data_IF_567094110601
#
_entry.id   IF_567094110601
#
_cell.length_a   1.000
_cell.length_b   1.000
_cell.length_c   1.000
_cell.angle_alpha   90.00
_cell.angle_beta   90.00
_cell.angle_gamma   90.00
#
_symmetry.space_group_name_H-M   'P 1'
#
loop_
_entity.id
_entity.type
_entity.pdbx_description
1 polymer ?
#
# COMPACT_ATOMS: atom_id res chain seq x y z
N UNK A 1 -15.39 10.20 10.19
CA UNK A 1 -15.59 8.46 10.38
C UNK A 1 -14.38 8.60 11.57
N UNK A 2 -14.67 8.11 12.86
CA UNK A 2 -13.63 7.95 13.86
C UNK A 2 -12.39 6.53 13.29
N UNK A 3 -11.81 6.29 12.92
CA UNK A 3 -11.11 4.98 12.20
C UNK A 3 -10.13 4.21 13.20
N UNK A 4 -9.94 5.13 14.53
CA UNK A 4 -9.26 4.74 15.92
C UNK A 4 -9.46 3.23 16.34
N UNK A 5 -10.74 2.76 16.22
CA UNK A 5 -11.37 1.65 16.57
C UNK A 5 -11.46 0.33 15.20
N UNK A 6 -10.18 0.43 14.66
CA UNK A 6 -9.98 -0.69 13.79
C UNK A 6 -8.59 -0.90 13.62
N UNK A 7 -8.46 -2.44 14.60
CA UNK A 7 -6.90 -3.10 14.64
C UNK A 7 -6.21 -3.10 13.08
N UNK A 8 -5.85 -1.93 12.32
CA UNK A 8 -5.44 -1.97 10.93
C UNK A 8 -4.53 -2.41 10.49
N UNK A 9 -4.03 -3.41 11.58
CA UNK A 9 -2.42 -4.20 11.37
C UNK A 9 -3.05 -4.96 9.65
N UNK A 10 -2.39 -4.66 8.64
CA UNK A 10 -2.46 -5.42 7.57
C UNK A 10 -3.96 -5.07 6.86
N UNK A 11 -4.65 -3.92 6.91
CA UNK A 11 -6.00 -3.59 6.23
C UNK A 11 -5.56 -3.05 4.87
N UNK A 12 -6.12 -4.08 4.15
CA UNK A 12 -6.45 -3.53 2.37
C UNK A 12 -7.43 -2.49 2.49
N UNK A 13 -7.34 -1.95 1.31
CA UNK A 13 -7.69 -0.33 0.61
C UNK A 13 -8.83 -1.35 -0.16
N UNK A 14 -10.19 0.10 0.29
CA UNK A 14 -11.31 -0.66 -0.36
C UNK A 14 -11.57 -0.60 -1.91
N UNK A 15 -11.22 0.54 -2.40
CA UNK A 15 -10.92 0.86 -3.83
C UNK A 15 -9.69 1.24 -3.97
N UNK A 16 -8.81 1.02 -5.03
CA UNK A 16 -7.69 1.11 -5.52
C UNK A 16 -7.53 1.92 -7.08
N UNK A 17 -7.61 2.76 -7.04
CA UNK A 17 -7.25 3.56 -8.61
C UNK A 17 -5.74 3.07 -8.91
N UNK A 18 -5.61 2.57 -10.15
CA UNK A 18 -4.22 1.67 -10.76
C UNK A 18 -4.15 2.16 -11.67
N UNK A 19 -2.70 2.95 -12.67
CA UNK A 19 -2.78 2.89 -13.87
C UNK A 19 -1.25 2.58 -14.48
N UNK A 20 -0.92 2.13 -15.38
CA UNK A 20 0.44 1.80 -15.64
C UNK A 20 1.73 2.90 -15.80
N UNK A 21 2.43 2.83 -15.19
CA UNK A 21 3.93 3.94 -14.39
C UNK A 21 3.53 4.52 -13.29
N UNK A 22 2.11 3.94 -12.61
CA UNK A 22 2.30 4.59 -11.28
C UNK A 22 3.50 4.42 -10.04
N UNK A 23 3.81 4.96 -9.24
CA UNK A 23 4.89 4.26 -8.25
C UNK A 23 3.74 3.81 -7.23
N UNK A 24 4.02 2.32 -7.09
CA UNK A 24 3.25 1.94 -6.12
C UNK A 24 3.96 1.21 -4.99
N UNK A 25 3.71 0.84 -3.97
CA UNK A 25 4.43 0.52 -2.29
C UNK A 25 3.64 -0.71 -2.45
N UNK A 26 4.60 -1.95 -1.34
CA UNK A 26 4.01 -3.04 -1.58
C UNK A 26 3.15 -2.92 0.13
N UNK A 27 2.16 -3.44 0.35
CA UNK A 27 1.88 -3.20 1.62
C UNK A 27 1.08 -4.51 2.49
N UNK A 28 1.64 -5.15 3.29
CA UNK A 28 0.89 -6.29 4.14
C UNK A 28 1.73 -7.25 5.12
N UNK A 29 1.98 -7.70 3.99
CA UNK A 29 3.18 -8.81 4.36
C UNK A 29 4.28 -8.67 3.76
N UNK A 30 6.30 -9.46 3.94
CA UNK A 30 7.06 -10.04 3.24
C UNK A 30 6.70 -10.97 2.00
N UNK A 31 6.29 -10.75 0.90
CA UNK A 31 6.59 -11.54 -0.25
C UNK A 31 7.59 -12.75 -0.13
N UNK A 32 8.68 -12.12 -0.36
CA UNK A 32 9.79 -13.24 -0.77
C UNK A 32 11.53 -11.91 0.01
N UNK A 33 11.87 -11.92 0.98
CA UNK A 33 12.88 -11.12 1.25
C UNK A 33 14.05 -11.37 0.75
N UNK A 34 14.69 -12.58 0.42
CA UNK A 34 15.65 -12.97 -0.39
C UNK A 34 15.91 -12.29 -1.67
N UNK A 35 14.46 -11.84 -2.51
CA UNK A 35 14.46 -11.50 -3.48
C UNK A 35 14.40 -9.75 -3.59
N UNK A 36 13.95 -9.34 -2.46
CA UNK A 36 13.25 -7.95 -2.08
C UNK A 36 12.27 -7.42 -2.15
N UNK A 37 11.30 -8.32 -2.49
CA UNK A 37 9.71 -7.99 -2.58
C UNK A 37 9.29 -7.92 -1.09
N UNK A 38 9.41 -6.72 -0.36
CA UNK A 38 8.75 -6.94 1.35
C UNK A 38 8.26 -5.75 1.03
N UNK A 39 7.81 -6.25 2.65
CA UNK A 39 6.83 -4.89 2.77
C UNK A 39 7.27 -3.11 3.11
N UNK A 40 6.52 -2.63 2.18
CA UNK A 40 7.13 -1.67 2.24
C UNK A 40 8.79 -0.74 0.88
N UNK A 41 8.33 -1.93 -0.34
CA UNK A 41 9.52 -2.13 -1.01
C UNK A 41 8.45 -1.13 -2.27
N UNK A 42 9.19 -0.01 -2.86
CA UNK A 42 8.70 0.68 -3.88
C UNK A 42 9.12 -0.06 -4.67
N UNK A 43 8.15 0.09 -6.15
CA UNK A 43 8.09 -0.28 -7.44
C UNK A 43 7.50 0.26 -8.32
N UNK A 44 7.31 0.48 -9.35
CA UNK A 44 6.65 0.89 -10.80
C UNK A 44 6.03 0.04 -11.36
N UNK A 45 4.60 -0.01 -11.45
CA UNK A 45 2.90 -0.62 -11.83
C UNK A 45 2.98 -0.75 -13.47
N UNK A 46 3.34 -2.28 -13.80
CA UNK A 46 4.06 -1.96 -15.05
C UNK A 46 2.86 -2.10 -16.14
N UNK A 47 1.98 -3.50 -15.48
CA UNK A 47 0.76 -4.10 -16.06
C UNK A 47 -0.19 -4.44 -14.99
N UNK A 48 -1.77 -3.91 -15.62
CA UNK A 48 -3.00 -4.76 -14.63
C UNK A 48 -3.39 -5.76 -15.71
N UNK A 49 -3.87 -6.92 -14.73
CA UNK A 49 -4.31 -7.94 -15.37
C UNK A 49 -5.56 -8.19 -15.00
N UNK A 50 -7.11 -7.67 -15.56
CA UNK A 50 -8.53 -7.28 -15.12
C UNK A 50 -9.05 -8.90 -14.94
N UNK A 51 -10.38 -8.46 -14.31
CA UNK A 51 -11.39 -9.91 -14.88
C UNK A 51 -12.86 -9.17 -14.28
N UNK A 52 -13.76 -9.26 -15.45
CA UNK A 52 -14.98 -9.82 -14.95
C UNK A 52 -15.53 -10.40 -14.21
N UNK A 53 -16.45 -9.91 -13.42
CA UNK A 53 -16.81 -10.67 -12.59
C UNK A 53 -18.50 -11.13 -12.78
N UNK A 54 -19.44 -11.95 -12.38
CA UNK A 54 -20.55 -12.20 -13.16
C UNK A 54 -21.71 -11.34 -12.87
N UNK A 55 -21.37 -10.43 -12.00
CA UNK A 55 -22.03 -8.85 -11.43
C UNK A 55 -21.62 -7.71 -12.38
N UNK A 56 -20.89 -8.20 -12.88
CA UNK A 56 -20.27 -6.71 -14.23
C UNK A 56 -18.93 -6.23 -13.41
N UNK A 57 -18.45 -6.47 -12.28
CA UNK A 57 -17.33 -5.73 -11.44
C UNK A 57 -16.25 -6.19 -12.10
N UNK A 58 -15.61 -5.19 -12.47
CA UNK A 58 -13.83 -5.59 -13.06
C UNK A 58 -13.27 -5.14 -11.71
N UNK A 59 -12.54 -6.54 -11.46
CA UNK A 59 -11.41 -6.45 -10.36
C UNK A 59 -9.93 -6.81 -11.21
N UNK A 60 -8.83 -6.31 -10.29
CA UNK A 60 -7.68 -6.50 -10.76
C UNK A 60 -7.32 -7.88 -10.46
N UNK A 61 -6.95 -8.88 -10.98
CA UNK A 61 -6.37 -10.15 -10.77
C UNK A 61 -4.99 -10.65 -10.44
N UNK A 62 -3.97 -9.46 -11.42
CA UNK A 62 -2.31 -9.48 -11.40
C UNK A 62 -2.33 -8.37 -11.65
N UNK A 63 -1.00 -7.75 -11.10
CA UNK A 63 -0.32 -6.70 -11.05
C UNK A 63 1.38 -6.72 -11.37
N UNK A 64 2.08 -6.57 -12.37
CA UNK A 64 2.66 -6.33 -12.91
C UNK A 64 3.72 -5.68 -12.15
N UNK A 65 4.89 -5.46 -11.45
CA UNK A 65 5.29 -4.22 -10.62
C UNK A 65 6.75 -4.76 -11.09
N UNK A 66 7.49 -3.57 -11.22
CA UNK A 66 8.65 -3.34 -11.69
C UNK A 66 9.55 -2.72 -10.24
N UNK A 67 10.33 -3.87 -9.35
CA UNK A 67 11.23 -2.99 -8.32
C UNK A 67 12.43 -3.30 -8.43
N UNK A 68 13.06 -1.72 -8.69
CA UNK A 68 14.50 -1.39 -9.42
C UNK A 68 15.32 -2.03 -8.74
N UNK A 69 15.45 -2.71 -6.94
CA UNK A 69 16.13 -2.91 -6.43
C UNK A 69 15.99 -4.13 -6.22
N UNK A 70 15.91 -5.04 -6.61
CA UNK A 70 15.06 -6.47 -6.48
C UNK A 70 15.86 -7.13 -7.11
N UNK A 71 16.16 -8.35 -7.13
CA UNK A 71 16.95 -9.46 -7.01
C UNK A 71 16.04 -10.22 -8.42
N UNK A 72 14.83 -9.99 -8.15
CA UNK A 72 13.87 -10.84 -9.05
C UNK A 72 14.68 -11.15 -10.30
N UNK A 73 13.88 -12.37 -11.10
CA UNK A 73 14.52 -12.57 -12.15
C UNK A 73 13.84 -14.23 -12.64
N UNK A 74 12.51 -13.56 -13.05
CA UNK A 74 11.32 -14.59 -13.16
C UNK A 74 10.99 -14.85 -15.03
N UNK A 75 10.96 -16.35 -15.14
CA UNK A 75 10.85 -16.59 -16.78
C UNK A 75 10.01 -15.81 -17.44
N UNK A 76 9.69 -15.13 -18.56
CA UNK A 76 8.97 -14.75 -18.87
C UNK A 76 8.79 -13.55 -18.75
N UNK A 77 9.22 -13.36 -17.44
CA UNK A 77 9.40 -11.54 -17.21
C UNK A 77 10.90 -10.41 -17.22
N UNK A 78 10.96 -9.67 -17.23
CA UNK A 78 11.72 -8.60 -17.17
C UNK A 78 12.99 -8.54 -15.72
N UNK A 79 13.90 -8.38 -16.19
CA UNK A 79 14.45 -8.45 -14.70
C UNK A 79 13.87 -7.27 -13.59
N UNK A 80 13.84 -7.95 -11.99
CA UNK A 80 12.86 -7.09 -11.44
C UNK A 80 11.26 -6.75 -11.59
N UNK A 81 11.03 -8.03 -12.61
CA UNK A 81 9.53 -7.60 -12.49
C UNK A 81 8.52 -8.59 -11.85
N UNK A 82 7.88 -8.75 -10.94
CA UNK A 82 7.05 -9.54 -9.63
C UNK A 82 5.71 -9.23 -10.04
N UNK A 83 5.07 -10.69 -10.47
CA UNK A 83 3.86 -10.52 -10.16
C UNK A 83 3.05 -10.30 -8.98
N UNK A 84 2.37 -9.47 -8.24
CA UNK A 84 1.47 -9.31 -7.25
C UNK A 84 -0.19 -9.51 -7.30
N UNK A 85 -0.34 -10.77 -6.37
CA UNK A 85 -1.48 -10.84 -6.69
C UNK A 85 -2.34 -10.84 -5.09
N UNK A 86 -4.02 -10.80 -5.66
CA UNK A 86 -4.72 -10.38 -4.43
C UNK A 86 -4.81 -11.07 -3.12
N UNK A 87 -4.51 -10.43 -2.42
CA UNK A 87 -4.60 -10.87 -0.75
C UNK A 87 -5.98 -11.14 0.07
N UNK A 88 -6.30 -12.07 0.61
CA UNK A 88 -7.17 -12.41 1.69
C UNK A 88 -7.34 -11.14 3.10
N UNK A 89 -8.08 -10.49 3.29
CA UNK A 89 -7.93 -10.00 4.78
C UNK A 89 -9.46 -9.53 5.63
N UNK A 90 -9.38 -10.10 6.63
CA UNK A 90 -11.00 -10.30 7.11
C UNK A 90 -11.06 -9.41 8.59
N UNK A 91 -12.32 -8.66 8.26
CA UNK A 91 -12.38 -7.98 9.85
C UNK A 91 -14.01 -8.07 9.77
N UNK A 92 -14.14 -7.19 11.46
CA UNK A 92 -15.77 -7.16 11.92
C UNK A 92 -16.17 -5.93 12.33
N UNK A 93 -17.27 -5.88 11.43
CA UNK A 93 -18.20 -4.76 11.79
C UNK A 93 -19.03 -4.70 12.55
N UNK A 94 -19.34 -3.42 13.63
CA UNK A 94 -20.80 -3.97 14.15
C UNK A 94 -22.25 -3.28 13.47
N UNK A 95 -23.05 -4.00 13.61
CA UNK A 95 -24.51 -3.59 12.63
C UNK A 95 -25.19 -2.23 13.45
N UNK A 96 -25.10 -1.61 12.69
CA UNK A 96 -26.69 -0.81 13.62
C UNK A 96 -27.13 -1.44 14.06
N UNK A 97 -27.67 -1.04 14.71
CA UNK A 97 -29.09 -1.80 15.92
C UNK A 97 -30.64 -2.28 15.15
N UNK A 98 -30.54 -1.41 13.69
CA UNK A 98 -32.26 -1.60 13.18
C UNK A 98 -31.39 -3.07 12.41
N UNK A 99 -30.36 -3.15 11.87
CA UNK A 99 -30.35 -4.51 11.27
C UNK A 99 -29.58 -5.59 11.80
N UNK A 100 -29.20 -5.28 13.21
CA UNK A 100 -28.38 -6.05 13.82
C UNK A 100 -30.03 -7.15 14.41
N UNK A 101 -30.99 -6.38 14.67
CA UNK A 101 -32.28 -7.79 15.43
C UNK A 101 -32.70 -8.49 13.98
N UNK A 102 -31.79 -8.21 12.55
CA UNK A 102 -32.79 -9.34 11.29
C UNK A 102 -31.01 -10.13 11.02
N UNK A 103 -30.12 -9.74 11.84
CA UNK A 103 -29.03 -10.98 11.99
C UNK A 103 -29.15 -11.94 12.67
N UNK A 104 -29.32 -13.51 12.66
CA UNK A 104 -29.09 -14.42 13.15
C UNK A 104 -27.69 -14.54 13.80
N UNK A 105 -26.87 -14.03 14.14
CA UNK A 105 -25.46 -13.84 14.26
C UNK A 105 -25.08 -12.97 15.30
N UNK A 106 -26.08 -12.08 15.72
CA UNK A 106 -26.28 -11.09 16.38
C UNK A 106 -25.14 -9.64 15.98
N UNK A 107 -25.03 -8.85 16.53
CA UNK A 107 -24.82 -7.49 16.23
C UNK A 107 -23.85 -7.03 15.87
N UNK A 108 -22.92 -7.98 14.66
CA UNK A 108 -21.89 -8.10 13.87
C UNK A 108 -21.87 -9.14 12.81
N UNK A 109 -20.73 -8.17 12.11
CA UNK A 109 -20.45 -9.17 10.64
C UNK A 109 -19.30 -9.12 10.47
N UNK A 110 -18.58 -10.43 9.67
CA UNK A 110 -17.55 -10.80 9.55
C UNK A 110 -17.36 -10.17 7.90
N UNK A 111 -16.34 -9.41 7.40
CA UNK A 111 -16.38 -9.32 6.31
C UNK A 111 -15.08 -9.59 5.77
N UNK A 112 -15.05 -10.15 4.48
CA UNK A 112 -13.59 -11.26 4.14
C UNK A 112 -13.32 -9.97 2.31
N UNK A 113 -12.14 -9.27 2.37
CA UNK A 113 -11.75 -8.79 1.20
C UNK A 113 -10.66 -9.52 0.52
N UNK A 114 -11.14 -9.05 -1.14
CA UNK A 114 -9.68 -9.53 -1.67
C UNK A 114 -8.69 -7.98 -2.23
N UNK A 115 -7.49 -8.08 -1.85
CA UNK A 115 -7.28 -7.03 -3.18
C UNK A 115 -5.53 -6.83 -3.10
N UNK A 116 -4.87 -6.23 -3.81
CA UNK A 116 -4.11 -6.40 -4.38
C UNK A 116 -3.08 -5.59 -3.14
N UNK A 117 -1.96 -6.08 -2.40
CA UNK A 117 -1.52 -5.88 -1.59
C UNK A 117 -0.73 -4.28 -1.76
N UNK A 118 -1.02 -3.75 -2.46
CA UNK A 118 0.16 -2.44 -3.04
C UNK A 118 -1.11 -1.24 -2.83
N UNK A 119 -0.51 0.06 -2.86
CA UNK A 119 -1.14 1.35 -2.38
C UNK A 119 -0.14 2.78 -3.34
N UNK A 120 -0.78 3.26 -3.67
CA UNK A 120 0.17 4.37 -4.93
C UNK A 120 1.33 4.98 -3.45
N UNK A 121 1.91 5.36 -4.26
CA UNK A 121 3.56 5.96 -3.63
C UNK A 121 4.06 6.77 -3.87
N UNK A 122 3.22 8.45 -3.99
CA UNK A 122 3.71 9.39 -5.16
C UNK A 122 4.02 9.91 -2.93
N UNK A 123 3.51 9.68 -2.55
CA UNK A 123 3.65 10.45 -0.83
C UNK A 123 4.23 9.13 -0.15
N UNK A 124 4.50 9.53 1.08
CA UNK A 124 4.84 8.75 2.59
C UNK A 124 4.39 9.55 3.11
N UNK A 125 4.03 8.75 4.80
CA UNK A 125 3.77 9.75 6.02
C UNK A 125 5.18 9.53 6.55
N UNK A 126 5.91 10.66 7.17
CA UNK A 126 7.14 10.47 7.97
C UNK A 126 7.27 9.42 8.91
N UNK A 127 6.09 8.87 9.53
CA UNK A 127 6.15 7.81 10.08
C UNK A 127 6.67 6.11 9.57
N UNK A 128 6.01 6.39 7.92
CA UNK A 128 6.36 5.41 6.89
C UNK A 128 7.54 5.10 6.17
N UNK A 129 8.53 6.13 6.09
CA UNK A 129 9.64 6.82 5.50
C UNK A 129 10.87 6.58 6.31
N UNK A 130 10.15 6.53 8.34
CA UNK A 130 11.42 6.09 8.94
C UNK A 130 12.43 5.15 8.76
N UNK A 131 13.44 5.17 8.43
CA UNK A 131 14.58 4.27 8.18
C UNK A 131 14.98 4.31 7.33
N UNK A 132 14.27 5.06 6.51
CA UNK A 132 14.44 4.78 4.66
C UNK A 132 15.62 5.70 4.20
N UNK A 133 16.52 6.11 3.20
CA UNK A 133 17.12 6.90 2.55
C UNK A 133 16.31 7.17 1.14
N UNK A 134 15.71 8.60 0.42
CA UNK A 134 15.61 8.69 -0.53
C UNK A 134 16.29 9.45 -1.25
N UNK A 135 16.12 9.67 -2.66
CA UNK A 135 17.36 10.57 -3.42
C UNK A 135 16.73 11.83 -3.14
N UNK A 136 15.72 11.99 -3.46
CA UNK A 136 14.70 13.81 -3.24
C UNK A 136 13.43 13.24 -2.67
N UNK A 137 13.63 14.33 -1.59
CA UNK A 137 12.40 14.55 -0.79
C UNK A 137 12.43 15.75 -0.81
N UNK A 138 10.89 15.72 -0.89
CA UNK A 138 10.04 17.02 -0.74
C UNK A 138 9.52 16.97 0.94
N UNK A 139 9.82 18.30 1.39
CA UNK A 139 9.15 17.90 3.18
C UNK A 139 8.42 19.45 3.37
N UNK A 140 7.48 19.29 4.02
CA UNK A 140 7.12 20.79 5.02
C UNK A 140 7.49 20.57 6.34
N UNK A 141 8.18 21.92 6.97
CA UNK A 141 8.71 21.94 7.89
C UNK A 141 7.92 23.18 9.31
N UNK A 142 7.01 23.11 8.36
CA UNK A 142 5.45 24.14 9.38
C UNK A 142 5.38 23.54 10.61
N UNK A 143 5.22 22.27 11.36
CA UNK A 143 4.93 21.55 12.30
C UNK A 143 5.92 21.23 13.12
N UNK A 144 6.91 21.75 12.61
CA UNK A 144 8.17 21.37 13.03
C UNK A 144 8.80 20.01 13.85
N UNK A 145 9.39 19.95 14.76
CA UNK A 145 9.25 18.51 16.29
C UNK A 145 10.32 17.43 15.32
N UNK A 146 9.69 16.26 16.00
CA UNK A 146 10.23 14.93 15.41
C UNK A 146 9.48 14.66 14.49
N UNK A 147 8.23 14.95 14.15
CA UNK A 147 7.67 14.38 12.56
C UNK A 147 8.75 15.16 11.19
N UNK A 148 9.02 16.72 11.53
CA UNK A 148 9.69 17.32 10.56
C UNK A 148 10.82 16.99 10.19
N UNK A 149 11.86 16.68 11.74
CA UNK A 149 13.29 16.16 11.09
C UNK A 149 13.21 14.72 10.55
N UNK A 150 12.38 14.30 11.34
CA UNK A 150 12.17 12.74 10.48
C UNK A 150 12.08 12.64 9.00
N UNK A 151 11.27 13.55 8.10
CA UNK A 151 10.91 13.70 6.68
C UNK A 151 12.23 13.95 6.33
N UNK A 152 12.47 15.21 6.94
CA UNK A 152 13.94 15.94 6.22
C UNK A 152 14.93 14.99 6.40
N UNK A 153 15.39 14.74 7.60
CA UNK A 153 16.26 13.73 7.53
C UNK A 153 16.26 12.18 6.50
N UNK A 154 15.39 11.85 5.63
CA UNK A 154 15.28 11.04 4.53
C UNK A 154 15.97 11.06 3.72
N UNK A 155 16.67 12.81 3.81
CA UNK A 155 17.11 12.59 1.85
C UNK A 155 18.63 12.16 2.20
N UNK A 156 19.44 11.97 1.23
CA UNK A 156 20.99 11.56 1.35
C UNK A 156 21.63 12.91 1.48
N UNK A 157 21.30 13.85 1.16
CA UNK A 157 22.12 15.30 1.31
C UNK A 157 21.09 16.52 0.77
N UNK A 158 21.86 17.85 0.67
CA UNK A 158 20.90 18.81 0.55
C UNK A 158 20.56 19.16 -0.85
N UNK A 159 21.07 18.80 -2.35
CA UNK A 159 20.96 18.95 -3.05
C UNK A 159 19.28 17.55 -3.32
N UNK A 160 19.29 16.37 -2.61
CA UNK A 160 18.22 16.01 -2.81
C UNK A 160 16.62 16.56 -1.94
N UNK A 161 17.04 17.42 -1.03
CA UNK A 161 16.32 18.21 0.17
C UNK A 161 15.73 19.44 -0.43
N UNK A 162 13.90 19.02 -0.65
CA UNK A 162 13.41 20.76 -1.28
C UNK A 162 12.25 20.62 0.40
N UNK A 163 12.77 21.75 1.07
CA UNK A 163 11.71 22.77 2.19
C UNK A 163 10.70 23.51 1.75
N UNK A 164 9.66 23.25 1.33
CA UNK A 164 8.02 23.81 1.23
C UNK A 164 7.62 24.53 1.86
N UNK A 165 7.56 24.67 3.13
CA UNK A 165 6.79 25.63 4.04
C UNK A 165 8.43 25.46 5.34
N UNK A 166 9.28 26.66 5.68
CA UNK A 166 10.41 26.32 6.54
C UNK A 166 9.64 26.98 7.86
#
# INVERSE_FOLDING_TARGET
MDTSAFTNKSALPGIIPLFVGMPVILRSWNISTDLGVTNGAQGILKKIVTEMLHDGTCVAKVAIVHFPTSKVNLEGLAPGYFPIEPIAWSFTVKLPSHLAKLSENGDTLRVRRYQLPIQPAFSVTGHSAQGKTLPIVLASLHEGGFGAYVAASRATGRTGLCITQP
#
